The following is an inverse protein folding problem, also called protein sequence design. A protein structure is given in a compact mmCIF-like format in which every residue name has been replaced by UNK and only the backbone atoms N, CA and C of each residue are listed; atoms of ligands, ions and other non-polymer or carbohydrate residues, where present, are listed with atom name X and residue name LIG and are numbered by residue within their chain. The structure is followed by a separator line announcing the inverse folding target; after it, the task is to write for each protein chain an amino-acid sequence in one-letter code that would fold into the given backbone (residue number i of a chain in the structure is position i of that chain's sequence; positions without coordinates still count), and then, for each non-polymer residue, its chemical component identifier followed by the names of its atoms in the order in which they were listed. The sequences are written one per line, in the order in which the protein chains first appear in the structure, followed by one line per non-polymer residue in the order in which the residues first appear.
data_IF_570770629255
#
_entry.id   IF_570770629255
#
_cell.length_a   1.000
_cell.length_b   1.000
_cell.length_c   1.000
_cell.angle_alpha   90.00
_cell.angle_beta   90.00
_cell.angle_gamma   90.00
#
_symmetry.space_group_name_H-M   'P 1'
#
loop_
_entity.id
_entity.type
_entity.pdbx_description
1 polymer ?
#
# COMPACT_ATOMS: atom_id res chain seq x y z
N UNK A 1 3.54 4.65 27.91
CA UNK A 1 2.77 4.65 26.42
C UNK A 1 1.98 4.07 26.05
N UNK A 2 1.21 4.48 24.96
CA UNK A 2 -0.45 4.32 24.97
C UNK A 2 -0.79 4.66 23.56
N UNK A 3 -1.69 3.86 23.04
CA UNK A 3 -1.96 4.13 21.39
C UNK A 3 -3.38 3.68 21.35
N UNK A 4 -3.72 5.04 20.70
CA UNK A 4 -5.34 5.13 20.29
C UNK A 4 -5.03 4.70 19.08
N UNK A 5 -6.60 3.86 18.99
CA UNK A 5 -6.74 2.85 17.73
C UNK A 5 -8.19 3.66 17.50
N UNK A 6 -8.31 3.81 16.16
CA UNK A 6 -9.61 4.64 15.39
C UNK A 6 -9.82 3.50 14.42
N UNK A 7 -11.08 2.09 14.98
CA UNK A 7 -11.87 1.80 14.03
C UNK A 7 -13.12 1.73 14.17
N UNK A 8 -13.96 1.48 13.42
CA UNK A 8 -15.26 1.00 13.30
C UNK A 8 -16.40 2.09 13.82
N UNK A 9 -15.71 3.64 13.30
CA UNK A 9 -16.15 5.30 13.94
C UNK A 9 -15.77 5.27 15.44
N UNK A 10 -14.93 4.62 16.46
CA UNK A 10 -14.53 4.50 17.16
C UNK A 10 -13.11 4.87 17.77
N UNK A 11 -12.94 5.31 18.46
CA UNK A 11 -10.96 5.50 19.19
C UNK A 11 -11.32 5.14 20.35
N UNK A 12 -10.36 3.44 20.44
CA UNK A 12 -10.17 2.83 21.45
C UNK A 12 -8.51 3.34 22.06
N UNK A 13 -8.37 3.27 23.56
CA UNK A 13 -7.08 3.83 23.90
C UNK A 13 -6.40 2.06 24.63
N UNK A 14 -5.67 2.21 24.31
CA UNK A 14 -4.72 0.95 24.85
C UNK A 14 -3.73 0.98 25.46
N UNK A 15 -3.63 0.45 26.28
CA UNK A 15 -1.62 0.64 27.08
C UNK A 15 -0.89 -0.44 26.56
N UNK A 16 0.65 0.16 26.25
CA UNK A 16 1.39 -0.41 26.05
C UNK A 16 2.00 -0.21 24.54
N UNK A 17 3.02 -0.79 23.99
CA UNK A 17 3.21 -0.69 22.47
C UNK A 17 2.92 -0.69 21.15
N UNK A 18 3.31 -0.30 20.24
CA UNK A 18 2.76 -1.09 18.92
C UNK A 18 2.18 -2.50 18.82
N UNK A 19 3.38 -3.16 18.87
CA UNK A 19 3.36 -4.58 19.29
C UNK A 19 2.50 -5.23 20.24
N UNK A 20 2.38 -4.59 20.92
CA UNK A 20 1.21 -5.37 21.89
C UNK A 20 -0.06 -4.85 21.65
N UNK A 21 -0.12 -3.73 20.96
CA UNK A 21 -1.54 -3.08 20.60
C UNK A 21 -1.77 -4.71 18.90
N UNK A 22 -0.87 -4.49 18.25
CA UNK A 22 -1.18 -5.38 17.23
C UNK A 22 -1.68 -6.83 17.66
N UNK A 23 -0.37 -7.58 18.55
CA UNK A 23 -1.08 -9.17 18.67
C UNK A 23 -2.87 -8.62 19.52
N UNK A 24 -2.77 -8.02 20.26
CA UNK A 24 -4.07 -7.76 21.37
C UNK A 24 -4.79 -7.77 20.20
N UNK A 25 -5.07 -7.28 19.22
CA UNK A 25 -5.68 -6.53 18.07
C UNK A 25 -6.37 -7.96 17.70
N UNK A 26 -5.17 -8.45 16.85
CA UNK A 26 -5.78 -9.86 15.75
C UNK A 26 -6.03 -11.12 16.87
N UNK A 27 -5.54 -11.05 18.19
CA UNK A 27 -6.16 -11.65 18.97
C UNK A 27 -7.74 -12.20 19.33
N UNK A 28 -8.05 -10.76 19.82
CA UNK A 28 -9.62 -10.21 19.85
C UNK A 28 -10.27 -10.59 18.29
N UNK A 29 -9.44 -10.37 17.78
CA UNK A 29 -10.49 -10.41 16.25
C UNK A 29 -10.59 -12.02 15.78
N UNK A 30 -9.47 -12.89 16.19
CA UNK A 30 -9.69 -14.21 15.72
C UNK A 30 -10.78 -14.53 16.55
N UNK A 31 -11.03 -14.30 17.74
CA UNK A 31 -11.85 -14.80 19.09
C UNK A 31 -13.19 -14.12 18.50
N UNK A 32 -13.29 -12.76 18.35
CA UNK A 32 -14.76 -12.93 17.80
C UNK A 32 -15.16 -13.46 16.49
N UNK A 33 -14.07 -13.70 15.74
CA UNK A 33 -14.57 -14.49 14.58
C UNK A 33 -15.23 -15.92 14.95
N UNK A 34 -14.04 -16.98 16.03
CA UNK A 34 -14.64 -18.21 16.49
C UNK A 34 -16.00 -18.35 17.24
N UNK A 35 -15.80 -17.43 17.97
CA UNK A 35 -17.61 -16.88 18.74
C UNK A 35 -18.23 -17.28 17.83
N UNK A 36 -18.38 -16.25 16.68
CA UNK A 36 -19.65 -15.64 15.62
C UNK A 36 -19.83 -17.00 14.85
N UNK A 37 -18.65 -17.93 14.73
CA UNK A 37 -18.70 -19.01 13.79
C UNK A 37 -19.52 -20.30 14.79
N UNK A 38 -19.09 -20.34 16.03
CA UNK A 38 -19.93 -20.83 16.79
C UNK A 38 -21.42 -20.64 16.78
N UNK A 39 -21.65 -19.27 17.17
CA UNK A 39 -22.84 -19.01 16.89
C UNK A 39 -24.04 -19.31 15.96
N UNK A 40 -23.32 -19.29 14.88
CA UNK A 40 -23.94 -19.39 13.83
C UNK A 40 -23.96 -20.27 13.32
N UNK A 41 -23.28 -21.68 13.83
CA UNK A 41 -23.25 -23.44 13.65
C UNK A 41 -24.51 -23.28 14.87
N UNK A 42 -24.61 -23.07 15.80
CA UNK A 42 -25.68 -23.40 16.53
C UNK A 42 -26.93 -22.42 16.05
N UNK A 43 -26.80 -21.63 15.62
CA UNK A 43 -28.59 -20.81 14.84
C UNK A 43 -29.00 -21.44 14.32
N UNK A 44 -28.15 -22.39 13.20
CA UNK A 44 -28.14 -23.42 11.86
C UNK A 44 -28.88 -24.43 12.41
N UNK A 45 -27.95 -25.31 13.70
CA UNK A 45 -29.02 -26.73 14.30
C UNK A 45 -30.27 -26.50 14.67
N UNK A 46 -30.38 -25.04 15.53
CA UNK A 46 -31.63 -24.67 16.03
C UNK A 46 -32.28 -24.68 15.12
N UNK A 47 -32.26 -23.93 13.48
CA UNK A 47 -33.39 -23.45 12.55
C UNK A 47 -33.83 -24.68 12.20
N UNK A 48 -32.84 -26.11 11.97
CA UNK A 48 -32.95 -26.77 11.46
C UNK A 48 -34.00 -27.67 12.49
N UNK A 49 -33.84 -27.83 13.03
CA UNK A 49 -34.39 -28.46 14.40
C UNK A 49 -36.20 -27.68 14.34
N UNK A 50 -36.17 -26.22 14.36
CA UNK A 50 -37.74 -25.63 14.30
C UNK A 50 -38.07 -26.50 12.71
N UNK A 51 -37.35 -26.63 11.51
CA UNK A 51 -37.79 -26.39 10.23
C UNK A 51 -38.93 -27.97 10.47
N UNK A 52 -38.18 -28.93 11.34
CA UNK A 52 -38.69 -30.59 11.00
C UNK A 52 -39.33 -30.57 12.31
N UNK A 53 -39.94 -29.93 12.75
CA UNK A 53 -40.51 -30.08 14.38
C UNK A 53 -41.66 -28.85 14.30
N UNK A 54 -41.66 -28.20 13.46
CA UNK A 54 -42.80 -26.92 13.42
C UNK A 54 -44.54 -27.39 13.09
N UNK A 55 -44.56 -28.57 12.69
CA UNK A 55 -45.80 -28.46 12.24
C UNK A 55 -45.99 -30.07 13.51
N UNK A 56 -45.31 -30.47 14.42
CA UNK A 56 -45.96 -31.73 15.23
C UNK A 56 -46.59 -30.68 16.49
N UNK A 57 -47.51 -30.80 16.74
CA UNK A 57 -48.44 -30.61 18.17
C UNK A 57 -47.65 -30.46 18.97
N UNK A 58 -47.24 -32.05 19.72
CA UNK A 58 -46.45 -32.59 20.47
C UNK A 58 -44.85 -31.89 20.99
N UNK A 59 -44.44 -31.10 19.78
CA UNK A 59 -42.92 -30.61 19.79
C UNK A 59 -43.08 -28.81 19.58
N UNK A 60 -44.23 -28.72 19.50
CA UNK A 60 -44.78 -27.11 19.32
C UNK A 60 -43.84 -26.07 20.25
N UNK A 61 -43.98 -26.60 21.49
CA UNK A 61 -43.57 -25.87 22.50
C UNK A 61 -41.72 -25.73 22.46
N UNK A 62 -41.39 -26.74 22.01
CA UNK A 62 -39.99 -27.17 21.91
C UNK A 62 -39.63 -26.21 20.81
N UNK A 63 -40.26 -26.41 20.06
CA UNK A 63 -39.61 -25.16 18.71
C UNK A 63 -40.06 -23.83 18.72
N UNK A 64 -40.78 -23.83 19.63
CA UNK A 64 -41.23 -22.15 20.22
C UNK A 64 -40.27 -22.05 21.53
N UNK A 65 -39.62 -22.86 22.18
CA UNK A 65 -38.42 -22.19 23.10
C UNK A 65 -37.30 -22.35 22.65
N UNK A 66 -37.06 -22.77 20.89
CA UNK A 66 -36.00 -23.12 20.30
C UNK A 66 -35.70 -21.61 19.65
N UNK A 67 -36.87 -20.83 19.05
CA UNK A 67 -37.12 -19.59 18.60
C UNK A 67 -36.24 -18.37 19.54
N UNK A 68 -37.05 -18.41 20.94
CA UNK A 68 -36.43 -17.91 21.61
C UNK A 68 -35.08 -17.79 22.05
N UNK A 69 -34.42 -19.21 22.21
CA UNK A 69 -32.97 -19.32 21.98
C UNK A 69 -32.68 -18.84 20.59
N UNK A 70 -32.86 -18.54 19.53
CA UNK A 70 -32.00 -17.94 18.18
C UNK A 70 -32.03 -16.71 19.17
N UNK A 71 -33.48 -16.45 19.05
CA UNK A 71 -33.35 -14.27 19.44
C UNK A 71 -32.57 -13.87 20.01
N UNK A 72 -32.35 -15.23 21.57
CA UNK A 72 -31.16 -14.74 22.37
C UNK A 72 -29.46 -14.39 22.07
N UNK A 73 -28.98 -15.59 20.91
CA UNK A 73 -28.23 -15.72 20.12
C UNK A 73 -27.29 -14.02 19.44
N UNK A 74 -26.69 -13.54 20.51
CA UNK A 74 -26.04 -12.32 19.96
C UNK A 74 -24.59 -13.03 19.13
N UNK A 75 -25.73 -12.90 17.37
CA UNK A 75 -24.30 -12.93 16.38
C UNK A 75 -24.10 -11.37 16.59
N UNK A 76 -22.94 -11.33 16.53
CA UNK A 76 -22.73 -9.91 16.16
C UNK A 76 -21.90 -9.75 15.02
N UNK A 77 -22.34 -8.83 14.28
CA UNK A 77 -22.08 -8.82 13.09
C UNK A 77 -20.84 -8.15 12.94
N UNK A 78 -19.85 -9.16 12.60
CA UNK A 78 -18.52 -8.44 11.82
C UNK A 78 -18.41 -7.93 11.36
N UNK A 79 -18.72 -6.57 11.42
CA UNK A 79 -17.90 -5.32 10.42
C UNK A 79 -16.91 -5.33 9.84
N UNK A 80 -16.55 -5.88 8.82
CA UNK A 80 -14.51 -5.68 8.01
C UNK A 80 -14.39 -4.66 9.08
N UNK A 81 -13.09 -4.49 9.43
CA UNK A 81 -12.22 -3.15 9.76
C UNK A 81 -12.26 -2.36 8.70
N UNK A 82 -12.66 -1.24 9.26
CA UNK A 82 -12.49 0.71 8.42
C UNK A 82 -11.04 0.37 8.17
N UNK A 83 -10.00 -0.28 8.37
CA UNK A 83 -8.62 -0.12 8.28
C UNK A 83 -8.79 -0.75 7.03
N UNK A 84 -7.91 0.33 5.74
CA UNK A 84 -7.74 -0.58 4.34
C UNK A 84 -6.09 -0.02 4.80
N UNK A 85 -5.30 -1.00 3.67
CA UNK A 85 -3.74 -1.10 3.80
C UNK A 85 -3.50 -1.11 2.07
N UNK A 86 -2.87 -0.20 1.70
CA UNK A 86 -2.27 -0.19 0.00
C UNK A 86 -1.58 -1.68 -0.16
N UNK A 87 -1.72 -2.38 -0.81
CA UNK A 87 -0.89 -3.71 -1.32
C UNK A 87 -0.18 -3.19 -2.55
N UNK A 88 1.42 -2.97 -1.65
CA UNK A 88 2.12 -2.23 -2.47
C UNK A 88 3.29 -3.83 -2.86
N UNK A 89 3.32 -4.16 -3.83
CA UNK A 89 3.72 -5.13 -4.65
C UNK A 89 4.09 -4.89 -5.79
N UNK A 90 6.17 -5.16 -5.60
CA UNK A 90 6.61 -4.44 -7.02
C UNK A 90 6.96 -5.83 -7.67
N UNK A 91 6.97 -6.26 -8.87
CA UNK A 91 7.49 -7.12 -9.48
C UNK A 91 8.14 -6.73 -10.48
N UNK A 92 9.19 -7.48 -10.92
CA UNK A 92 10.28 -7.31 -12.04
C UNK A 92 9.80 -7.61 -13.59
N UNK A 93 9.59 -6.99 -14.46
CA UNK A 93 9.59 -7.39 -15.64
C UNK A 93 10.87 -8.40 -16.04
N UNK A 94 12.18 -8.87 -15.75
CA UNK A 94 12.88 -9.39 -15.53
C UNK A 94 14.39 -8.79 -14.50
N UNK A 95 15.14 -9.99 -14.25
CA UNK A 95 16.18 -10.09 -13.55
C UNK A 95 17.46 -9.04 -13.57
N UNK A 96 17.76 -8.30 -12.50
CA UNK A 96 18.71 -7.46 -12.80
C UNK A 96 20.28 -8.38 -12.89
N UNK A 97 21.22 -7.29 -13.91
CA UNK A 97 22.66 -8.28 -13.77
C UNK A 97 23.61 -8.22 -12.30
N UNK A 98 24.55 -8.44 -12.08
CA UNK A 98 25.29 -8.61 -11.46
C UNK A 98 25.68 -7.18 -10.64
N UNK A 99 25.89 -6.35 -11.81
CA UNK A 99 25.93 -4.31 -11.83
C UNK A 99 24.82 -3.78 -11.87
N UNK A 100 24.63 -3.30 -10.45
CA UNK A 100 23.46 -2.35 -10.81
C UNK A 100 23.94 -0.93 -10.90
N UNK A 101 25.03 -0.59 -9.83
CA UNK A 101 24.76 1.03 -10.62
C UNK A 101 26.55 1.66 -10.16
N UNK A 102 27.40 1.64 -10.92
CA UNK A 102 28.53 2.67 -10.47
C UNK A 102 28.73 3.86 -10.87
N UNK A 103 28.75 4.76 -9.59
CA UNK A 103 28.90 6.11 -9.46
C UNK A 103 30.74 6.17 -9.19
N UNK A 104 31.42 7.17 -10.01
CA UNK A 104 32.89 7.45 -9.73
C UNK A 104 32.60 9.38 -9.32
N UNK A 105 33.52 9.13 -8.41
CA UNK A 105 34.18 10.63 -7.76
C UNK A 105 32.65 12.01 -8.12
N UNK A 106 31.79 11.51 -8.02
CA UNK A 106 30.61 12.55 -8.09
C UNK A 106 30.41 13.56 -7.15
N UNK A 107 30.50 14.81 -7.43
CA UNK A 107 30.52 15.93 -6.90
C UNK A 107 29.27 16.52 -7.40
N UNK A 108 28.72 17.20 -6.21
CA UNK A 108 27.65 18.28 -6.67
C UNK A 108 27.85 19.60 -5.38
N UNK A 109 28.26 20.91 -5.63
CA UNK A 109 27.51 21.88 -5.35
C UNK A 109 26.29 23.01 -5.44
N UNK A 110 25.77 23.58 -5.08
CA UNK A 110 24.80 24.69 -5.32
C UNK A 110 25.38 26.21 -4.58
N UNK A 111 25.43 27.31 -5.60
CA UNK A 111 26.06 28.22 -5.08
C UNK A 111 27.37 28.37 -4.76
N UNK A 112 27.11 28.72 -3.14
CA UNK A 112 28.51 28.32 -2.77
C UNK A 112 28.42 26.93 -1.85
N UNK A 113 27.67 26.28 -1.66
CA UNK A 113 27.06 25.05 -0.48
C UNK A 113 27.85 23.73 -1.75
N UNK A 114 28.51 22.89 -0.64
CA UNK A 114 29.19 21.76 -1.38
C UNK A 114 28.36 20.65 -0.49
N UNK A 115 27.82 20.36 -1.35
CA UNK A 115 26.24 19.12 -0.88
C UNK A 115 27.04 17.63 -0.91
N UNK A 116 27.74 17.61 -1.82
CA UNK A 116 28.60 16.67 -1.63
C UNK A 116 29.78 16.34 -2.40
N UNK A 117 31.21 15.97 -2.04
CA UNK A 117 32.21 15.55 -3.10
C UNK A 117 32.67 14.29 -3.46
N UNK A 118 33.31 14.02 -4.59
CA UNK A 118 34.04 12.98 -4.34
C UNK A 118 33.02 11.44 -4.16
N UNK A 119 32.20 11.32 -4.04
CA UNK A 119 31.43 10.06 -3.50
C UNK A 119 31.76 8.73 -4.78
N UNK A 120 32.16 7.99 -4.32
CA UNK A 120 32.33 6.52 -4.90
C UNK A 120 31.17 5.97 -4.38
N UNK A 121 30.45 4.86 -5.41
CA UNK A 121 29.39 3.59 -4.74
C UNK A 121 29.50 2.97 -6.30
N UNK A 122 29.39 1.65 -5.87
CA UNK A 122 29.48 0.71 -6.18
C UNK A 122 27.70 -0.51 -5.61
N UNK A 123 27.41 -0.64 -6.74
CA UNK A 123 26.13 -1.29 -6.30
C UNK A 123 26.30 -2.41 -7.17
N UNK A 124 25.51 -3.95 -6.34
CA UNK A 124 25.27 -4.89 -6.82
C UNK A 124 24.25 -5.65 -6.62
N UNK A 125 23.74 -7.02 -7.40
CA UNK A 125 22.36 -7.18 -7.24
C UNK A 125 21.97 -7.95 -6.09
N UNK A 126 21.15 -7.02 -5.15
CA UNK A 126 20.48 -7.65 -4.18
C UNK A 126 20.75 -6.52 -2.93
N UNK A 127 21.72 -5.27 -3.23
CA UNK A 127 22.24 -4.66 -2.42
C UNK A 127 21.10 -3.68 -1.89
N UNK A 128 20.82 -3.63 -0.68
CA UNK A 128 20.09 -2.53 0.18
C UNK A 128 20.64 -1.45 0.72
N UNK A 129 20.89 -0.04 -0.21
CA UNK A 129 21.66 1.27 0.27
C UNK A 129 20.65 2.25 1.08
N UNK A 130 20.82 2.94 2.07
CA UNK A 130 20.37 3.82 2.43
C UNK A 130 21.60 5.37 2.18
N UNK A 131 21.12 6.08 1.37
CA UNK A 131 21.72 7.19 1.58
C UNK A 131 21.06 7.94 2.89
N UNK A 132 22.52 8.61 3.42
CA UNK A 132 21.94 9.34 4.74
C UNK A 132 22.57 10.56 4.44
N UNK A 133 22.09 11.89 4.94
CA UNK A 133 22.89 13.12 4.97
C UNK A 133 22.05 14.01 5.61
N UNK A 134 23.26 14.52 6.10
CA UNK A 134 22.71 15.85 7.21
C UNK A 134 21.64 17.02 6.78
N UNK A 135 21.68 17.36 5.07
CA UNK A 135 21.49 18.05 4.44
C UNK A 135 20.66 17.18 3.28
N UNK A 136 19.14 17.58 3.32
CA UNK A 136 18.00 16.97 2.24
C UNK A 136 18.23 17.24 1.25
N UNK A 137 18.94 18.33 0.83
CA UNK A 137 19.05 18.92 -0.41
C UNK A 137 20.62 17.91 -1.34
N UNK A 138 21.87 17.57 -0.48
CA UNK A 138 22.27 16.25 -0.42
C UNK A 138 21.46 15.26 -1.33
N UNK A 139 20.72 14.54 -0.55
CA UNK A 139 20.07 13.83 -0.96
C UNK A 139 19.52 13.35 -1.56
N UNK A 140 18.59 14.84 -1.93
CA UNK A 140 18.02 14.84 -3.35
C UNK A 140 18.46 15.04 -4.65
N UNK A 141 19.35 15.95 -4.47
CA UNK A 141 20.37 15.96 -5.91
C UNK A 141 20.92 15.18 -5.98
N UNK A 142 21.71 14.15 -4.99
CA UNK A 142 21.90 12.88 -5.50
C UNK A 142 21.41 11.83 -6.53
N UNK A 143 19.63 11.52 -5.98
CA UNK A 143 18.97 10.53 -6.54
C UNK A 143 18.33 11.88 -7.73
N UNK A 144 18.45 13.20 -7.83
CA UNK A 144 18.04 13.79 -9.49
C UNK A 144 19.44 13.21 -10.29
N UNK A 145 20.75 13.14 -9.68
CA UNK A 145 21.35 13.09 -11.02
C UNK A 145 21.48 11.26 -11.30
N UNK A 146 21.23 10.87 -10.51
CA UNK A 146 21.12 8.90 -11.10
C UNK A 146 20.06 9.36 -11.60
N UNK A 147 19.15 9.66 -11.42
CA UNK A 147 18.02 9.64 -12.14
C UNK A 147 17.83 10.41 -13.78
N UNK A 148 19.10 10.85 -14.03
CA UNK A 148 19.66 12.04 -15.46
C UNK A 148 18.44 13.23 -14.95
N UNK A 149 18.18 13.69 -14.22
CA UNK A 149 16.94 15.30 -14.25
C UNK A 149 17.64 15.87 -14.01
N UNK A 150 19.45 15.62 -12.97
CA UNK A 150 20.18 17.01 -12.92
C UNK A 150 21.47 16.91 -13.20
N UNK A 151 22.96 17.36 -13.86
CA UNK A 151 23.80 17.36 -13.68
C UNK A 151 24.65 16.89 -13.08
N UNK A 152 25.81 16.39 -12.95
CA UNK A 152 26.66 16.64 -11.74
C UNK A 152 27.41 17.81 -12.44
N UNK A 153 28.20 18.58 -10.92
CA UNK A 153 29.85 19.31 -11.11
C UNK A 153 30.54 18.56 -11.72
N UNK A 154 30.88 17.38 -11.15
CA UNK A 154 32.61 16.30 -11.56
C UNK A 154 31.85 14.68 -10.96
N UNK A 155 32.64 14.42 -11.75
CA UNK A 155 32.11 12.27 -11.77
C UNK A 155 31.22 12.05 -12.91
N UNK A 156 31.18 10.76 -12.71
CA UNK A 156 30.26 10.74 -13.78
C UNK A 156 28.96 9.08 -13.00
N UNK A 157 28.10 8.33 -13.76
CA UNK A 157 27.86 7.60 -13.07
C UNK A 157 27.19 6.13 -14.02
N UNK A 158 27.34 5.29 -13.84
CA UNK A 158 26.73 4.07 -14.97
C UNK A 158 26.07 3.06 -14.68
N UNK A 159 24.73 2.76 -15.17
CA UNK A 159 23.76 1.94 -14.78
C UNK A 159 24.10 0.60 -15.46
N UNK A 160 23.51 -0.39 -14.98
CA UNK A 160 24.03 -2.11 -15.20
C UNK A 160 23.19 -1.76 -16.81
N UNK A 161 23.52 -2.59 -17.68
CA UNK A 161 22.40 -2.32 -18.82
C UNK A 161 21.15 -3.91 -18.92
N UNK A 162 20.99 -4.36 -17.89
CA UNK A 162 20.11 -5.41 -17.85
C UNK A 162 19.08 -4.34 -16.73
N UNK A 163 19.58 -3.15 -16.11
CA UNK A 163 18.86 -1.90 -14.75
C UNK A 163 17.86 -1.63 -15.13
N UNK A 164 16.38 -2.06 -14.94
CA UNK A 164 15.09 -0.87 -15.61
C UNK A 164 15.05 -0.24 -13.66
N UNK A 165 14.76 1.04 -14.26
CA UNK A 165 14.86 2.13 -12.74
C UNK A 165 13.22 2.34 -12.45
N UNK A 166 12.89 2.51 -11.34
CA UNK A 166 11.75 3.10 -10.98
C UNK A 166 11.87 4.16 -9.33
N UNK A 167 11.96 5.66 -10.11
CA UNK A 167 12.20 6.67 -9.04
C UNK A 167 10.79 7.16 -8.57
N UNK A 168 10.48 7.32 -7.53
CA UNK A 168 9.89 8.12 -6.98
C UNK A 168 10.19 9.42 -6.18
N UNK A 169 10.16 10.83 -6.83
CA UNK A 169 10.37 11.85 -6.52
C UNK A 169 10.04 12.36 -4.80
N UNK A 170 10.48 13.02 -4.29
CA UNK A 170 9.97 14.29 -2.98
C UNK A 170 8.93 15.01 -2.98
N UNK A 171 8.82 15.93 -4.74
CA UNK A 171 7.81 16.80 -5.04
C UNK A 171 7.50 15.87 -6.57
N UNK A 172 6.08 15.70 -6.87
CA UNK A 172 5.41 14.70 -6.89
C UNK A 172 4.41 15.80 -7.88
N UNK A 173 4.31 16.80 -7.77
CA UNK A 173 3.35 17.87 -8.45
C UNK A 173 3.22 18.08 -9.58
N UNK A 174 4.17 18.00 -10.55
CA UNK A 174 4.21 18.22 -11.59
C UNK A 174 3.27 17.23 -12.61
N UNK A 175 3.50 16.10 -12.09
CA UNK A 175 3.04 14.91 -12.28
C UNK A 175 1.04 14.66 -12.31
N UNK A 176 0.88 16.00 -11.96
CA UNK A 176 -0.42 15.76 -11.32
C UNK A 176 -1.56 16.92 -11.78
N UNK A 177 -0.91 17.99 -12.65
CA UNK A 177 -1.33 19.44 -13.09
C UNK A 177 -2.30 18.91 -14.50
N UNK A 178 -2.26 18.03 -14.54
CA UNK A 178 -3.96 18.01 -15.71
C UNK A 178 -5.16 17.55 -15.03
N UNK A 179 -6.16 17.90 -15.86
CA UNK A 179 -7.39 18.10 -15.43
C UNK A 179 -8.10 16.59 -16.17
N UNK A 180 -7.41 15.49 -15.89
CA UNK A 180 -8.04 14.12 -16.30
C UNK A 180 -8.21 13.21 -15.16
N UNK A 181 -8.91 11.85 -15.33
CA UNK A 181 -9.13 11.30 -14.10
C UNK A 181 -7.88 10.30 -13.80
N UNK A 182 -7.81 9.33 -12.52
CA UNK A 182 -6.54 8.59 -12.26
C UNK A 182 -6.45 7.39 -13.64
N UNK A 183 -7.71 6.80 -13.99
CA UNK A 183 -7.24 6.19 -14.73
C UNK A 183 -6.44 6.81 -15.80
N UNK A 184 -7.31 7.51 -16.79
CA UNK A 184 -6.67 8.51 -17.83
C UNK A 184 -4.61 8.78 -17.57
N UNK A 185 -5.07 8.71 -16.59
CA UNK A 185 -3.53 9.25 -15.98
C UNK A 185 -2.69 8.36 -15.81
N UNK A 186 -2.63 7.47 -15.47
CA UNK A 186 -2.37 5.92 -14.90
C UNK A 186 -2.20 5.45 -16.91
N UNK A 187 -3.08 5.65 -17.53
CA UNK A 187 -2.55 5.16 -18.71
C UNK A 187 -1.47 5.55 -19.65
N UNK A 188 -1.37 6.91 -19.64
CA UNK A 188 -0.27 7.51 -20.19
C UNK A 188 1.01 6.90 -20.14
N UNK A 189 0.60 6.33 -19.06
CA UNK A 189 2.39 5.29 -18.42
C UNK A 189 2.44 3.69 -18.63
N UNK A 190 1.40 3.54 -19.95
CA UNK A 190 0.93 2.40 -20.24
C UNK A 190 2.09 1.75 -21.38
N UNK A 191 2.66 0.53 -21.41
CA UNK A 191 3.63 0.67 -22.89
C UNK A 191 3.18 -0.58 -23.16
N UNK A 192 2.44 -1.40 -23.60
CA UNK A 192 1.15 -2.71 -24.23
C UNK A 192 -0.49 -1.75 -24.35
N UNK A 193 -0.68 -2.29 -25.35
CA UNK A 193 -2.19 -2.32 -25.25
C UNK A 193 -3.15 -3.08 -23.95
N UNK A 194 -2.56 -3.68 -23.70
CA UNK A 194 -3.06 -4.88 -22.77
C UNK A 194 -2.72 -3.78 -21.09
N UNK A 195 -2.02 -3.01 -21.12
CA UNK A 195 -1.59 -2.66 -19.86
C UNK A 195 -2.55 -1.05 -19.68
N UNK A 196 -3.30 -0.49 -20.84
CA UNK A 196 -3.97 0.53 -21.32
C UNK A 196 -5.21 -0.16 -21.00
N UNK A 197 -5.71 -1.26 -20.83
CA UNK A 197 -6.97 -1.47 -20.21
C UNK A 197 -7.60 -1.26 -19.23
N UNK A 198 -8.41 -0.54 -19.14
CA UNK A 198 -9.72 -0.22 -17.98
C UNK A 198 -9.04 -1.04 -16.80
N UNK A 199 -9.31 -2.15 -16.69
CA UNK A 199 -9.80 -2.98 -15.65
C UNK A 199 -8.04 -3.21 -15.50
N UNK A 200 -7.02 -3.46 -16.45
CA UNK A 200 -5.52 -3.96 -15.88
C UNK A 200 -5.17 -2.25 -14.70
N UNK A 201 -5.57 -0.91 -15.88
CA UNK A 201 -5.21 0.50 -14.82
C UNK A 201 -6.00 0.28 -13.22
N UNK A 202 -7.16 0.22 -12.96
CA UNK A 202 -8.17 0.33 -12.15
C UNK A 202 -7.93 -1.24 -10.90
N UNK A 203 -6.59 -1.90 -11.55
CA UNK A 203 -6.56 -3.06 -10.51
C UNK A 203 -5.24 -2.67 -9.78
N UNK A 204 -4.42 -1.97 -10.52
CA UNK A 204 -2.98 -1.10 -9.77
C UNK A 204 -3.75 -0.37 -8.65
N UNK A 205 -4.69 0.86 -9.32
CA UNK A 205 -5.23 2.02 -8.49
C UNK A 205 -5.86 1.11 -7.48
N UNK A 206 -6.37 0.42 -7.48
CA UNK A 206 -7.50 -0.71 -6.30
C UNK A 206 -6.36 -1.14 -5.37
N UNK A 207 -5.40 -1.63 -5.75
CA UNK A 207 -4.30 -2.06 -4.72
C UNK A 207 -3.72 -0.75 -3.93
N UNK A 208 -3.44 0.49 -4.34
CA UNK A 208 -3.87 1.53 -3.69
C UNK A 208 -4.52 2.24 -3.32
N UNK A 209 -6.03 1.70 -2.73
CA UNK A 209 -7.15 2.00 -2.52
C UNK A 209 -8.26 3.14 -3.04
N UNK A 210 -7.74 3.27 -4.57
CA UNK A 210 -8.64 3.90 -5.26
C UNK A 210 -9.59 3.11 -6.26
N UNK A 211 -10.84 2.73 -5.28
CA UNK A 211 -11.82 1.63 -5.46
C UNK A 211 -12.65 2.49 -6.18
N UNK A 212 -14.08 2.26 -7.01
CA UNK A 212 -15.28 2.24 -7.65
C UNK A 212 -14.97 4.38 -8.21
N UNK A 213 -15.84 4.89 -7.56
CA UNK A 213 -15.86 6.38 -7.96
C UNK A 213 -14.57 7.05 -7.91
N UNK A 214 -13.21 6.39 -6.71
CA UNK A 214 -12.23 7.20 -6.18
C UNK A 214 -11.26 7.07 -7.25
N UNK A 215 -11.40 6.05 -8.41
CA UNK A 215 -10.54 5.69 -9.64
C UNK A 215 -10.62 7.21 -10.78
N UNK A 216 -12.03 7.68 -10.53
CA UNK A 216 -12.32 8.50 -11.62
C UNK A 216 -11.99 10.20 -11.16
N UNK A 217 -11.36 10.23 -9.56
CA UNK A 217 -11.46 11.66 -9.44
C UNK A 217 -10.17 12.04 -10.48
N UNK A 218 -10.57 13.45 -10.35
CA UNK A 218 -9.42 14.23 -11.01
C UNK A 218 -7.90 14.71 -10.32
N UNK A 219 -6.52 14.09 -11.27
CA UNK A 219 -5.42 14.61 -10.92
C UNK A 219 -5.87 15.73 -9.70
N UNK A 220 -5.83 16.89 -10.34
CA UNK A 220 -5.51 17.98 -10.04
C UNK A 220 -6.42 18.69 -8.42
N UNK A 221 -7.22 17.45 -7.58
CA UNK A 221 -7.88 17.57 -6.53
C UNK A 221 -7.43 16.37 -5.52
N UNK A 222 -5.81 16.04 -5.90
CA UNK A 222 -5.76 14.91 -5.12
C UNK A 222 -4.84 15.66 -4.27
N UNK A 223 -5.22 14.73 -2.58
CA UNK A 223 -4.25 15.30 -1.54
C UNK A 223 -2.78 14.84 -1.77
N UNK A 224 -1.62 14.95 -0.90
CA UNK A 224 -0.30 14.72 -0.98
C UNK A 224 -0.18 13.22 -0.98
N UNK A 225 -0.90 12.88 0.34
CA UNK A 225 -1.26 11.23 0.50
C UNK A 225 -1.58 10.33 -0.76
N UNK A 226 -2.45 10.89 -1.72
CA UNK A 226 -3.21 10.18 -2.79
C UNK A 226 -1.99 10.12 -3.94
N UNK A 227 -1.51 11.71 -4.17
CA UNK A 227 -0.83 11.63 -5.19
C UNK A 227 0.22 10.75 -4.65
N UNK A 228 1.04 10.44 -4.09
CA UNK A 228 2.58 9.35 -3.47
C UNK A 228 1.29 8.16 -3.89
N UNK A 229 0.55 7.43 -3.66
CA UNK A 229 -0.16 6.33 -3.81
C UNK A 229 -0.34 6.23 -4.96
N UNK A 230 -0.78 7.21 -6.33
CA UNK A 230 -0.77 7.27 -7.35
C UNK A 230 0.70 7.07 -8.50
N UNK A 231 1.64 7.65 -7.67
CA UNK A 231 3.09 7.61 -7.82
C UNK A 231 3.39 5.93 -7.88
N UNK A 232 3.01 5.47 -6.45
CA UNK A 232 3.21 3.97 -6.51
C UNK A 232 2.86 3.13 -7.58
N UNK A 233 1.54 3.65 -7.55
CA UNK A 233 1.12 2.52 -8.57
C UNK A 233 1.55 2.08 -9.83
N UNK A 234 2.14 3.75 -10.41
CA UNK A 234 2.81 3.66 -11.37
C UNK A 234 4.33 3.44 -11.43
N UNK A 235 4.70 2.61 -10.47
CA UNK A 235 6.03 2.74 -10.21
C UNK A 235 5.94 0.99 -10.45
N UNK A 236 4.86 0.51 -9.49
CA UNK A 236 4.47 -1.01 -9.74
C UNK A 236 3.97 -1.35 -10.90
N UNK A 237 3.40 -0.64 -11.42
CA UNK A 237 2.99 -0.86 -12.97
C UNK A 237 4.34 -0.78 -13.69
N UNK A 238 5.43 -0.29 -13.57
CA UNK A 238 6.33 0.20 -14.53
C UNK A 238 7.33 -1.33 -14.28
N UNK A 239 7.02 -2.22 -13.52
CA UNK A 239 8.09 -3.05 -13.50
C UNK A 239 9.35 -3.44 -12.80
N UNK A 240 9.70 -2.16 -12.63
CA UNK A 240 11.25 -1.67 -12.64
C UNK A 240 11.91 -2.84 -11.73
N UNK A 241 13.69 -3.12 -12.08
CA UNK A 241 13.97 -4.06 -11.28
C UNK A 241 15.19 -3.46 -9.90
N UNK A 242 14.90 -2.08 -10.04
CA UNK A 242 15.30 -1.11 -9.20
C UNK A 242 14.44 -0.31 -8.22
N UNK A 243 13.73 0.31 -7.12
CA UNK A 243 13.37 1.06 -6.95
C UNK A 243 14.27 1.92 -6.07
N UNK A 244 13.75 2.88 -5.95
CA UNK A 244 14.53 4.09 -5.25
C UNK A 244 13.36 5.19 -4.86
N UNK A 245 13.83 5.68 -3.41
CA UNK A 245 12.81 6.58 -3.01
C UNK A 245 13.59 7.87 -2.69
N UNK A 246 13.40 8.61 -2.98
CA UNK A 246 14.48 10.00 -2.17
C UNK A 246 13.30 10.53 -0.92
N UNK A 247 13.85 10.49 0.61
CA UNK A 247 13.32 10.13 1.39
C UNK A 247 14.00 11.45 2.69
N UNK A 248 12.81 12.46 3.19
CA UNK A 248 13.56 13.65 3.85
C UNK A 248 13.55 13.17 5.27
#
# INVERSE_FOLDING_TARGET
THISDIDFGKINHYSGNYTFWYESSQLAARQRAQQNKKAEEKKKELEEFIARFSANVAKSKQATSRKKMIDKLNIHEIKPSSRRYPAIIFEREREAGDQILNVENLSKSIENDILFKNIDLNLSKGDKVLVFSRDSRATTNFFQIINNCLQPDSGSFNWGITTSQSYLPLDNSDFFNKNINLVEWLREYANTEEEREEVYLRGFLGKMIFSGDEALKKCNVLSGGEKVRCMISRMMMKKGNEIRRAHV
#
